data_IF_556113633167
#
_entry.id   IF_556113633167
#
_cell.length_a   1.000
_cell.length_b   1.000
_cell.length_c   1.000
_cell.angle_alpha   90.00
_cell.angle_beta   90.00
_cell.angle_gamma   90.00
#
_symmetry.space_group_name_H-M   'P 1'
#
loop_
_entity.id
_entity.type
_entity.pdbx_description
1 polymer ?
#
# COMPACT_ATOMS: atom_id res chain seq x y z
N UNK A 1 -8.55 50.78 -20.87
CA UNK A 1 -8.49 49.15 -19.81
C UNK A 1 -7.96 50.01 -18.69
N UNK A 2 -9.14 49.91 -17.65
CA UNK A 2 -8.88 49.77 -16.18
C UNK A 2 -8.63 48.88 -15.69
N UNK A 3 -7.25 49.20 -14.49
CA UNK A 3 -6.90 48.06 -13.55
C UNK A 3 -7.81 47.41 -12.91
N UNK A 4 -7.61 46.25 -11.80
CA UNK A 4 -9.03 46.03 -11.80
C UNK A 4 -9.16 46.17 -10.19
N UNK A 5 -7.97 47.13 -9.76
CA UNK A 5 -8.27 47.59 -8.33
C UNK A 5 -7.51 48.83 -8.48
N UNK A 6 -8.79 50.17 -8.16
CA UNK A 6 -7.93 51.81 -8.25
C UNK A 6 -7.40 52.20 -9.43
N UNK A 7 -8.30 51.83 -10.75
CA UNK A 7 -7.90 51.71 -11.79
C UNK A 7 -8.29 53.10 -11.93
N UNK A 8 -7.77 54.10 -13.01
CA UNK A 8 -8.29 55.53 -13.05
C UNK A 8 -8.30 55.94 -14.59
N UNK A 9 -9.48 56.16 -15.95
CA UNK A 9 -9.13 56.41 -16.90
C UNK A 9 -9.37 57.90 -16.98
N UNK A 10 -8.77 58.91 -17.67
CA UNK A 10 -8.93 60.18 -17.98
C UNK A 10 -8.99 60.20 -19.60
N UNK A 11 -10.26 61.12 -19.69
CA UNK A 11 -11.08 61.62 -21.17
C UNK A 11 -10.69 62.64 -21.05
N UNK A 12 -9.58 63.85 -21.90
CA UNK A 12 -9.27 64.74 -22.11
C UNK A 12 -10.02 65.84 -23.38
N UNK A 13 -10.14 66.97 -23.11
CA UNK A 13 -10.86 67.77 -24.06
C UNK A 13 -12.62 67.65 -24.24
N UNK A 14 -13.19 67.07 -23.06
CA UNK A 14 -14.55 66.76 -23.41
C UNK A 14 -15.72 68.06 -23.47
N UNK A 15 -16.70 68.46 -24.12
CA UNK A 15 -17.20 69.26 -24.25
C UNK A 15 -18.22 69.35 -22.68
N UNK A 16 -18.24 70.50 -22.12
CA UNK A 16 -18.87 70.56 -21.20
C UNK A 16 -20.39 70.23 -21.67
N UNK A 17 -21.45 69.83 -20.93
CA UNK A 17 -22.58 69.24 -20.89
C UNK A 17 -22.74 67.98 -19.79
N UNK A 18 -23.66 67.34 -20.36
CA UNK A 18 -24.25 66.09 -19.67
C UNK A 18 -23.76 64.87 -20.78
N UNK A 19 -22.42 64.08 -19.91
CA UNK A 19 -22.56 62.95 -20.53
C UNK A 19 -22.59 61.52 -19.76
N UNK A 20 -22.49 60.27 -20.52
CA UNK A 20 -23.30 59.03 -20.03
C UNK A 20 -21.80 58.11 -20.00
N UNK A 21 -21.30 57.62 -18.55
CA UNK A 21 -20.51 56.52 -18.15
C UNK A 21 -20.76 55.69 -18.31
N UNK A 22 -20.45 54.01 -18.92
CA UNK A 22 -20.82 53.35 -18.75
C UNK A 22 -19.44 52.05 -18.46
N UNK A 23 -19.14 51.30 -17.40
CA UNK A 23 -18.37 50.48 -17.05
C UNK A 23 -18.61 49.00 -18.57
N UNK A 24 -17.70 48.59 -18.92
CA UNK A 24 -18.22 47.75 -19.52
C UNK A 24 -17.08 46.15 -19.19
N UNK A 25 -17.42 45.04 -19.63
CA UNK A 25 -16.11 43.91 -19.23
C UNK A 25 -16.03 43.57 -17.88
N UNK A 26 -16.96 43.72 -17.20
CA UNK A 26 -17.44 43.19 -15.94
C UNK A 26 -17.51 42.00 -16.04
N UNK A 27 -16.84 41.15 -14.97
CA UNK A 27 -17.09 39.45 -14.85
C UNK A 27 -18.34 39.14 -14.39
N UNK A 28 -18.50 37.69 -14.83
CA UNK A 28 -20.13 37.61 -14.48
C UNK A 28 -20.11 37.56 -13.48
N UNK A 29 -19.00 36.88 -12.09
CA UNK A 29 -19.48 36.85 -11.08
C UNK A 29 -18.75 37.57 -10.55
N UNK A 30 -18.80 39.16 -11.00
CA UNK A 30 -19.14 40.56 -10.21
C UNK A 30 -20.28 41.68 -10.61
N UNK A 31 -20.65 41.99 -9.52
CA UNK A 31 -21.41 43.21 -9.76
C UNK A 31 -21.16 44.52 -9.36
N UNK A 32 -21.75 45.80 -10.69
CA UNK A 32 -21.54 47.17 -10.30
C UNK A 32 -22.75 47.38 -9.10
N UNK A 33 -22.10 48.04 -8.07
CA UNK A 33 -22.99 48.53 -7.10
C UNK A 33 -23.92 49.91 -7.45
N UNK A 34 -23.57 50.27 -8.27
CA UNK A 34 -23.97 51.65 -8.72
C UNK A 34 -24.95 51.44 -10.08
N UNK A 35 -25.45 52.60 -10.11
CA UNK A 35 -26.31 52.49 -11.57
C UNK A 35 -25.29 52.65 -12.76
N UNK A 36 -25.26 51.57 -13.77
CA UNK A 36 -24.14 51.60 -15.04
C UNK A 36 -25.27 51.35 -16.14
N UNK A 37 -25.32 52.79 -17.26
CA UNK A 37 -24.49 54.54 -17.13
C UNK A 37 -25.00 54.88 -15.77
N UNK A 38 -23.90 55.62 -15.82
CA UNK A 38 -23.45 56.73 -14.68
C UNK A 38 -23.97 57.77 -15.76
N UNK A 39 -24.62 58.97 -15.36
CA UNK A 39 -24.55 60.47 -15.95
C UNK A 39 -24.04 61.18 -14.91
N UNK A 40 -22.77 62.10 -15.78
CA UNK A 40 -21.95 63.39 -14.92
C UNK A 40 -22.41 64.60 -16.13
N UNK A 41 -21.91 65.47 -15.25
CA UNK A 41 -21.86 66.37 -15.74
C UNK A 41 -20.46 67.52 -15.91
N UNK A 42 -20.31 67.65 -16.94
CA UNK A 42 -19.03 68.08 -17.49
C UNK A 42 -18.87 69.96 -17.10
N UNK A 43 -18.40 70.58 -16.42
CA UNK A 43 -18.80 72.32 -15.95
C UNK A 43 -17.48 72.59 -16.97
N UNK A 44 -17.51 73.74 -17.85
CA UNK A 44 -16.92 74.40 -18.89
C UNK A 44 -15.28 74.87 -17.99
N UNK A 45 -14.09 74.63 -18.22
CA UNK A 45 -12.58 74.23 -17.96
C UNK A 45 -12.85 72.89 -16.78
N UNK A 46 -13.98 72.52 -16.33
CA UNK A 46 -13.48 71.74 -15.32
C UNK A 46 -13.71 70.23 -15.58
N UNK A 47 -13.24 69.58 -14.25
CA UNK A 47 -13.50 68.09 -14.44
C UNK A 47 -14.46 67.51 -13.11
N UNK A 48 -15.07 66.39 -14.34
CA UNK A 48 -16.34 65.47 -13.67
C UNK A 48 -15.63 64.35 -13.24
N UNK A 49 -16.33 63.44 -12.35
CA UNK A 49 -15.86 62.00 -12.09
C UNK A 49 -17.04 60.95 -12.22
N UNK A 50 -16.68 60.03 -12.64
CA UNK A 50 -17.68 59.05 -12.71
C UNK A 50 -16.78 57.43 -11.51
N UNK A 51 -17.47 57.11 -10.82
CA UNK A 51 -17.21 56.29 -9.73
C UNK A 51 -18.13 54.95 -9.45
N UNK A 52 -17.03 54.10 -9.70
CA UNK A 52 -17.80 52.26 -9.77
C UNK A 52 -17.16 51.40 -8.88
N UNK A 53 -18.43 50.80 -8.27
CA UNK A 53 -17.79 49.88 -7.06
C UNK A 53 -18.29 48.49 -7.27
N UNK A 54 -16.82 48.04 -7.70
CA UNK A 54 -17.62 46.07 -8.47
C UNK A 54 -17.16 45.44 -7.10
N UNK A 55 -17.97 44.51 -7.06
CA UNK A 55 -18.43 43.56 -5.78
C UNK A 55 -17.92 42.11 -6.53
N UNK A 56 -17.06 41.16 -6.49
CA UNK A 56 -16.94 39.93 -6.91
C UNK A 56 -16.91 38.65 -5.66
N UNK A 57 -17.61 37.66 -6.29
CA UNK A 57 -17.96 36.25 -5.61
C UNK A 57 -16.79 35.36 -5.80
N UNK A 58 -16.54 34.50 -5.09
CA UNK A 58 -15.69 33.60 -5.84
C UNK A 58 -16.57 32.32 -6.38
N UNK A 59 -16.05 31.99 -7.25
CA UNK A 59 -16.76 30.53 -8.04
C UNK A 59 -15.78 29.25 -7.36
N UNK A 60 -14.96 29.26 -6.81
CA UNK A 60 -13.99 28.13 -6.72
C UNK A 60 -13.42 28.01 -5.51
N UNK A 61 -13.22 27.23 -4.86
CA UNK A 61 -12.41 26.69 -3.08
C UNK A 61 -11.55 25.83 -3.17
N UNK A 62 -10.89 25.83 -2.59
CA UNK A 62 -9.52 24.45 -2.18
C UNK A 62 -10.23 23.11 -1.28
N UNK A 63 -9.61 21.96 -1.76
CA UNK A 63 -10.17 20.46 -1.16
C UNK A 63 -8.72 20.20 -0.85
N UNK A 64 -8.78 19.69 0.48
CA UNK A 64 -7.84 18.65 1.04
C UNK A 64 -8.33 17.68 1.01
N UNK A 65 -7.58 16.41 0.67
CA UNK A 65 -7.47 14.89 0.88
C UNK A 65 -6.69 14.34 1.50
N UNK A 66 -7.09 13.45 3.08
CA UNK A 66 -5.80 13.16 3.75
C UNK A 66 -6.23 11.73 3.69
N UNK A 67 -5.33 10.85 3.81
CA UNK A 67 -5.30 9.18 4.28
C UNK A 67 -4.61 9.18 5.60
N UNK A 68 -5.65 8.22 5.96
CA UNK A 68 -4.50 7.42 7.71
C UNK A 68 -5.01 6.19 7.37
N UNK A 69 -3.42 5.75 7.48
CA UNK A 69 -3.24 3.84 7.16
C UNK A 69 -2.54 3.32 8.70
N UNK A 70 -3.39 1.92 8.73
CA UNK A 70 -3.04 1.34 9.84
C UNK A 70 -2.91 -0.37 9.58
N UNK A 71 -2.32 -0.90 10.73
CA UNK A 71 -1.81 -2.34 10.18
C UNK A 71 -0.35 -2.51 9.98
N UNK A 72 -0.05 -3.88 9.09
CA UNK A 72 1.33 -3.90 8.83
C UNK A 72 1.41 -3.80 7.11
N UNK A 73 2.71 -3.92 6.83
CA UNK A 73 3.04 -3.98 5.43
C UNK A 73 2.27 -2.67 4.68
N UNK A 74 2.16 -1.45 5.18
CA UNK A 74 1.58 -0.70 4.44
C UNK A 74 2.05 -0.40 3.03
N UNK A 75 1.14 0.37 2.70
CA UNK A 75 1.46 0.98 1.18
C UNK A 75 2.87 1.37 0.47
N UNK A 76 3.81 0.91 0.18
CA UNK A 76 5.33 1.36 -0.32
C UNK A 76 5.03 2.53 -0.90
N UNK A 77 4.15 2.26 -2.22
CA UNK A 77 4.28 3.46 -3.02
C UNK A 77 3.37 4.80 -3.05
N UNK A 78 2.31 4.53 -1.77
CA UNK A 78 1.57 5.48 -1.73
C UNK A 78 -0.05 5.36 -2.47
N UNK A 79 -0.74 5.92 -2.54
CA UNK A 79 -1.88 6.39 -2.92
C UNK A 79 -1.96 7.32 -4.06
N UNK A 80 -3.36 7.51 -4.82
CA UNK A 80 -3.45 8.41 -5.79
C UNK A 80 -4.92 8.90 -5.25
N UNK A 81 -5.17 10.13 -5.08
CA UNK A 81 -6.78 10.33 -5.61
C UNK A 81 -6.64 11.13 -6.98
N UNK A 82 -8.04 11.15 -6.95
CA UNK A 82 -8.74 11.41 -8.30
C UNK A 82 -9.72 12.43 -8.05
N UNK A 83 -9.75 13.71 -8.66
CA UNK A 83 -11.25 14.58 -8.41
C UNK A 83 -12.02 14.14 -9.62
N UNK A 84 -13.30 14.15 -9.50
CA UNK A 84 -14.17 13.61 -10.50
C UNK A 84 -14.26 12.76 -11.70
N UNK A 85 -13.27 11.25 -10.98
CA UNK A 85 -13.20 10.73 -12.14
C UNK A 85 -11.93 11.60 -13.09
N UNK A 86 -11.92 12.30 -13.15
CA UNK A 86 -10.56 12.77 -14.38
C UNK A 86 -9.06 12.72 -13.88
N UNK A 87 -8.22 11.72 -14.57
CA UNK A 87 -7.13 11.01 -14.31
C UNK A 87 -6.08 12.50 -14.46
N UNK A 88 -6.45 13.74 -15.10
CA UNK A 88 -6.06 14.94 -15.61
C UNK A 88 -6.21 15.94 -14.20
N UNK A 89 -6.75 15.36 -12.82
CA UNK A 89 -6.77 16.00 -11.64
C UNK A 89 -6.38 15.06 -10.39
N UNK A 90 -5.85 13.91 -11.25
CA UNK A 90 -4.79 13.21 -10.03
C UNK A 90 -3.80 13.73 -8.99
N UNK A 91 -3.94 13.49 -7.74
CA UNK A 91 -2.66 14.13 -7.10
C UNK A 91 -2.08 12.44 -6.57
N UNK A 92 -0.45 12.87 -5.91
CA UNK A 92 -0.29 12.04 -5.17
C UNK A 92 -0.87 12.37 -3.84
N UNK A 93 -0.83 10.77 -2.54
CA UNK A 93 -1.32 11.15 -1.25
C UNK A 93 -0.17 10.03 -0.72
N UNK A 94 0.76 10.32 -0.08
CA UNK A 94 1.41 9.52 0.57
C UNK A 94 0.74 8.62 1.62
N UNK A 95 1.07 7.34 1.88
CA UNK A 95 0.18 6.15 2.95
C UNK A 95 0.33 6.70 4.39
N UNK A 96 1.00 7.86 4.70
CA UNK A 96 0.69 8.02 5.91
C UNK A 96 0.64 9.46 6.42
N UNK A 97 -0.10 9.83 6.60
CA UNK A 97 0.69 11.69 7.22
C UNK A 97 0.30 12.56 5.90
N UNK A 98 0.01 12.08 4.72
CA UNK A 98 0.26 12.86 3.85
C UNK A 98 -1.00 13.27 3.58
N UNK A 99 -0.99 14.74 2.82
CA UNK A 99 -2.52 15.75 1.88
C UNK A 99 -2.20 15.90 0.74
N UNK A 100 -2.95 15.75 -0.38
CA UNK A 100 -3.18 16.06 -1.38
C UNK A 100 -4.21 17.40 -1.19
N UNK A 101 -3.58 18.34 -2.05
CA UNK A 101 -4.30 19.78 -2.34
C UNK A 101 -4.65 20.13 -3.45
N UNK A 102 -5.92 20.30 -3.93
CA UNK A 102 -6.70 20.48 -4.92
C UNK A 102 -6.99 21.97 -4.79
N UNK A 103 -6.74 22.91 -5.56
CA UNK A 103 -6.87 24.22 -5.72
C UNK A 103 -7.62 25.12 -7.05
N UNK A 104 -8.14 25.54 -6.48
CA UNK A 104 -9.32 26.42 -7.63
C UNK A 104 -10.28 25.16 -7.99
N UNK A 105 -10.66 24.58 -7.45
CA UNK A 105 -11.99 23.45 -7.50
C UNK A 105 -13.09 24.70 -7.34
N UNK A 106 -13.83 24.20 -8.67
CA UNK A 106 -15.08 24.72 -8.89
C UNK A 106 -16.10 24.37 -7.48
N UNK A 107 -17.03 25.56 -7.06
CA UNK A 107 -17.50 25.50 -5.97
C UNK A 107 -19.14 24.49 -6.13
N UNK A 108 -19.27 23.53 -5.06
CA UNK A 108 -20.37 22.28 -5.62
C UNK A 108 -20.02 21.08 -4.83
N UNK A 109 -20.80 20.07 -5.22
CA UNK A 109 -20.69 18.70 -5.01
C UNK A 109 -19.22 18.13 -5.95
N UNK A 110 -18.74 17.43 -5.50
CA UNK A 110 -16.92 16.69 -6.33
C UNK A 110 -17.23 15.14 -5.74
N UNK A 111 -16.55 14.70 -6.24
CA UNK A 111 -16.54 12.59 -6.10
C UNK A 111 -14.97 13.00 -6.15
N UNK A 112 -14.28 12.33 -4.97
CA UNK A 112 -13.29 11.79 -4.68
C UNK A 112 -12.80 10.53 -4.05
N UNK A 113 -12.43 9.74 -5.05
CA UNK A 113 -11.85 8.80 -5.36
C UNK A 113 -10.34 8.56 -4.87
N UNK A 114 -9.96 7.53 -4.03
CA UNK A 114 -8.57 6.61 -3.87
C UNK A 114 -8.25 5.66 -4.52
N UNK A 115 -7.20 5.58 -4.97
CA UNK A 115 -6.84 4.52 -5.78
C UNK A 115 -5.17 4.19 -5.53
N UNK A 116 -4.43 2.91 -6.30
CA UNK A 116 -3.25 2.63 -5.87
C UNK A 116 -3.62 1.79 -5.09
N UNK A 117 -4.73 1.33 -4.07
CA UNK A 117 -4.05 0.51 -2.21
C UNK A 117 -3.44 -1.29 -3.01
N UNK A 118 -2.84 -1.02 -1.92
CA UNK A 118 -2.00 -2.55 -1.61
C UNK A 118 -3.04 -3.51 -2.09
N UNK A 119 -2.88 -4.60 -2.45
CA UNK A 119 -3.60 -5.88 -1.92
C UNK A 119 -3.52 -6.41 -0.47
N UNK A 120 -2.75 -5.75 0.00
CA UNK A 120 -2.91 -6.16 1.59
C UNK A 120 -3.84 -5.29 2.42
N UNK A 121 -4.16 -4.13 1.89
CA UNK A 121 -4.60 -2.90 2.05
C UNK A 121 -6.28 -3.16 1.65
N UNK A 122 -6.69 -2.27 2.39
CA UNK A 122 -8.62 -2.25 2.24
C UNK A 122 -9.08 -0.52 2.80
N UNK A 123 -9.70 -0.04 1.85
CA UNK A 123 -10.27 1.63 2.17
C UNK A 123 -11.75 1.22 2.91
N UNK A 124 -11.67 1.66 4.05
CA UNK A 124 -12.65 2.10 5.00
C UNK A 124 -13.83 2.69 4.38
N UNK A 125 -15.07 1.93 4.42
CA UNK A 125 -15.78 3.40 3.69
C UNK A 125 -16.52 3.20 2.39
N UNK A 126 -17.06 4.28 2.08
CA UNK A 126 -17.22 4.85 0.65
C UNK A 126 -16.23 4.92 0.18
N UNK A 127 -16.10 4.62 -1.29
CA UNK A 127 -14.55 5.12 -2.36
C UNK A 127 -15.77 4.92 -3.47
N UNK A 128 -15.71 6.17 -4.12
CA UNK A 128 -15.36 7.29 -3.83
C UNK A 128 -16.18 8.41 -3.21
N UNK A 129 -15.89 9.50 -2.66
CA UNK A 129 -16.47 9.70 -0.94
C UNK A 129 -17.14 11.09 -1.85
N UNK A 130 -18.09 11.78 -1.87
CA UNK A 130 -18.78 12.76 -2.07
C UNK A 130 -18.47 14.01 -1.31
N UNK A 131 -18.10 14.85 -1.65
CA UNK A 131 -17.55 16.54 -0.59
C UNK A 131 -18.23 17.54 -1.13
N UNK A 132 -18.55 18.60 -0.62
CA UNK A 132 -19.32 20.03 -1.26
C UNK A 132 -18.52 21.01 -1.17
N UNK A 133 -17.45 21.45 -2.28
CA UNK A 133 -16.81 22.57 -1.80
C UNK A 133 -17.40 23.94 -1.69
N UNK A 134 -17.20 24.83 -0.65
CA UNK A 134 -17.45 25.98 -1.04
C UNK A 134 -16.25 26.92 -1.55
N UNK A 135 -17.37 28.31 -2.14
CA UNK A 135 -17.22 29.09 -2.72
C UNK A 135 -15.81 30.30 -1.92
N UNK A 136 -14.57 30.09 -2.40
CA UNK A 136 -13.71 30.84 -1.20
C UNK A 136 -13.42 30.56 -0.26
N UNK A 137 -13.54 28.81 0.04
CA UNK A 137 -13.66 28.34 1.19
C UNK A 137 -12.52 27.39 1.24
N UNK A 138 -12.19 26.19 2.39
CA UNK A 138 -11.68 24.80 2.11
C UNK A 138 -12.46 24.23 2.56
N UNK A 139 -12.76 22.78 1.84
CA UNK A 139 -13.34 21.61 1.67
C UNK A 139 -12.46 20.58 2.18
N UNK A 140 -12.16 19.61 3.24
CA UNK A 140 -11.98 18.15 3.29
C UNK A 140 -12.44 16.89 2.98
N UNK A 141 -11.53 16.12 2.79
CA UNK A 141 -12.27 14.29 3.01
C UNK A 141 -10.61 13.88 3.69
N UNK A 142 -11.37 12.45 3.83
CA UNK A 142 -10.01 11.52 4.71
C UNK A 142 -10.66 10.34 4.15
N UNK A 143 -9.85 9.68 3.94
CA UNK A 143 -9.79 7.80 3.57
C UNK A 143 -9.23 7.40 4.95
N UNK A 144 -9.57 6.30 5.59
CA UNK A 144 -9.00 5.51 6.07
C UNK A 144 -8.69 3.88 5.33
N UNK A 145 -7.25 3.45 6.02
CA UNK A 145 -7.16 2.41 4.82
C UNK A 145 -6.90 1.35 5.87
N UNK A 146 -6.52 -0.26 6.11
CA UNK A 146 -6.72 -0.91 6.90
C UNK A 146 -5.97 -1.59 5.95
N UNK A 147 -4.54 -2.18 6.63
CA UNK A 147 -3.60 -3.30 5.88
C UNK A 147 -3.23 -4.73 6.83
N UNK A 148 -3.88 -5.18 6.45
CA UNK A 148 -2.91 -7.00 7.31
C UNK A 148 -1.69 -7.31 6.81
N UNK A 149 -0.90 -7.62 7.70
CA UNK A 149 0.12 -8.26 8.11
C UNK A 149 0.53 -9.12 6.83
N UNK A 150 1.26 -8.82 5.85
CA UNK A 150 1.80 -10.15 5.00
C UNK A 150 2.86 -11.02 5.23
N UNK A 151 2.66 -12.21 6.12
CA UNK A 151 4.13 -13.23 6.62
C UNK A 151 4.39 -13.77 5.54
N UNK A 152 5.87 -14.17 5.24
CA UNK A 152 6.56 -15.07 4.30
C UNK A 152 6.27 -16.46 5.06
N UNK A 153 5.65 -17.62 4.36
CA UNK A 153 5.44 -18.70 4.81
C UNK A 153 5.93 -19.79 3.42
N UNK A 154 6.45 -20.94 3.96
CA UNK A 154 7.08 -22.21 3.69
C UNK A 154 6.03 -22.97 3.64
N UNK A 155 5.52 -24.09 2.99
CA UNK A 155 4.95 -25.72 3.36
C UNK A 155 5.16 -26.31 2.51
N UNK A 156 5.44 -27.98 2.54
CA UNK A 156 6.12 -28.54 2.09
C UNK A 156 5.27 -29.97 2.55
N UNK A 157 5.17 -30.44 1.67
CA UNK A 157 4.68 -32.14 1.72
C UNK A 157 4.96 -33.06 0.71
N UNK A 158 6.19 -34.05 0.65
CA UNK A 158 6.81 -34.94 -0.19
C UNK A 158 7.77 -35.73 0.25
N UNK A 159 8.70 -36.03 -0.50
CA UNK A 159 9.65 -36.76 -0.20
C UNK A 159 10.93 -36.68 -1.11
N UNK A 160 12.05 -36.63 -0.61
CA UNK A 160 13.17 -36.62 -1.47
C UNK A 160 14.11 -38.09 -1.35
N UNK A 161 14.87 -38.60 -2.11
CA UNK A 161 15.36 -40.01 -2.57
C UNK A 161 14.16 -41.05 -2.83
N UNK A 162 14.41 -42.13 -3.66
CA UNK A 162 13.64 -43.20 -4.12
C UNK A 162 13.01 -44.14 -2.48
N UNK A 163 12.23 -44.96 -2.95
CA UNK A 163 11.41 -45.99 -2.46
C UNK A 163 10.23 -45.43 -1.83
N UNK A 164 9.57 -46.36 -1.00
CA UNK A 164 8.39 -46.43 -0.18
C UNK A 164 8.78 -45.86 1.43
N UNK A 165 7.80 -45.40 2.19
CA UNK A 165 7.83 -44.76 3.52
C UNK A 165 7.68 -46.03 4.35
N UNK A 166 8.50 -46.67 4.80
CA UNK A 166 8.56 -47.89 5.37
C UNK A 166 10.04 -47.97 5.89
N UNK A 167 10.76 -48.90 6.91
CA UNK A 167 11.29 -48.56 7.51
C UNK A 167 12.71 -49.60 7.03
N UNK A 168 13.44 -49.12 6.54
CA UNK A 168 14.69 -49.43 6.05
C UNK A 168 15.20 -49.05 4.36
N UNK A 169 14.37 -48.32 4.08
CA UNK A 169 14.49 -47.57 2.58
C UNK A 169 14.99 -46.14 2.64
N UNK A 170 15.69 -45.84 1.42
CA UNK A 170 16.13 -44.62 1.48
C UNK A 170 15.33 -43.66 1.27
N UNK A 171 14.12 -43.59 1.26
CA UNK A 171 13.35 -42.21 1.26
C UNK A 171 13.42 -41.44 2.51
N UNK A 172 12.82 -40.50 2.35
CA UNK A 172 13.09 -39.24 3.55
C UNK A 172 11.85 -38.51 3.13
N UNK A 173 10.76 -38.47 4.01
CA UNK A 173 9.49 -37.97 3.84
C UNK A 173 9.24 -36.68 5.00
N UNK A 174 8.45 -35.27 4.47
CA UNK A 174 8.32 -34.31 5.19
C UNK A 174 7.20 -33.42 5.00
N UNK A 175 6.41 -33.61 6.14
CA UNK A 175 5.18 -32.23 6.00
C UNK A 175 5.66 -30.98 7.16
N UNK A 176 5.42 -29.42 6.65
CA UNK A 176 6.01 -29.01 7.52
C UNK A 176 5.18 -27.61 6.75
N UNK A 177 4.90 -26.87 7.48
CA UNK A 177 4.16 -25.17 7.24
C UNK A 177 5.34 -24.55 8.27
N UNK A 178 5.90 -23.45 8.22
CA UNK A 178 6.53 -22.67 8.65
C UNK A 178 6.27 -21.26 8.34
N UNK A 179 6.15 -20.35 8.88
CA UNK A 179 6.00 -18.79 8.83
C UNK A 179 6.86 -17.55 9.52
N UNK A 180 7.10 -16.81 8.94
CA UNK A 180 8.40 -15.72 9.35
C UNK A 180 7.24 -14.68 10.41
N UNK A 181 7.74 -15.07 11.64
CA UNK A 181 7.34 -14.76 13.21
C UNK A 181 7.29 -15.81 14.29
N UNK A 182 8.96 -16.37 14.31
CA UNK A 182 8.90 -17.98 13.85
C UNK A 182 8.16 -18.68 14.80
N UNK A 183 7.15 -19.07 13.79
CA UNK A 183 6.58 -20.42 14.48
C UNK A 183 5.81 -21.48 13.22
N UNK A 184 5.06 -22.69 13.51
CA UNK A 184 5.10 -23.64 12.36
C UNK A 184 5.23 -24.73 13.18
N UNK A 185 5.40 -26.00 12.30
CA UNK A 185 5.43 -27.48 12.48
C UNK A 185 6.16 -28.03 11.46
N UNK A 186 6.84 -29.48 11.82
CA UNK A 186 7.85 -29.81 11.13
C UNK A 186 7.91 -31.27 11.25
N UNK A 187 7.37 -32.21 10.39
CA UNK A 187 7.38 -33.46 10.53
C UNK A 187 8.54 -34.46 9.32
N UNK A 188 9.71 -34.58 9.73
CA UNK A 188 10.15 -35.29 8.73
C UNK A 188 10.80 -36.75 9.01
N UNK A 189 10.84 -37.41 8.24
CA UNK A 189 11.45 -38.92 8.53
C UNK A 189 12.24 -39.39 7.44
N UNK A 190 12.94 -40.00 8.52
CA UNK A 190 14.61 -40.93 7.77
C UNK A 190 13.90 -41.75 7.62
N UNK A 191 13.71 -42.40 6.80
CA UNK A 191 12.91 -44.26 6.89
C UNK A 191 14.67 -44.75 6.98
N UNK A 192 15.49 -44.58 6.33
CA UNK A 192 16.76 -45.03 6.10
C UNK A 192 17.24 -45.70 7.73
N UNK A 193 17.23 -44.60 8.70
CA UNK A 193 17.65 -44.59 9.86
C UNK A 193 16.52 -45.21 10.63
N UNK A 194 16.64 -46.54 11.34
CA UNK A 194 15.91 -47.46 11.82
C UNK A 194 16.46 -47.54 13.63
N UNK A 195 15.95 -47.26 14.70
CA UNK A 195 16.13 -47.30 15.65
C UNK A 195 15.93 -49.28 15.96
N UNK A 196 16.87 -49.25 17.33
CA UNK A 196 16.41 -50.47 17.76
C UNK A 196 14.84 -51.34 17.43
N UNK A 197 13.76 -50.57 18.05
CA UNK A 197 12.47 -50.56 18.29
C UNK A 197 11.72 -50.52 17.20
N UNK A 198 12.30 -50.90 15.94
CA UNK A 198 11.70 -50.52 14.37
C UNK A 198 11.19 -49.35 14.22
N UNK A 199 10.88 -48.38 14.47
CA UNK A 199 10.51 -47.12 14.12
C UNK A 199 11.90 -46.19 13.64
N UNK A 200 11.34 -45.60 12.39
CA UNK A 200 12.47 -44.77 11.68
C UNK A 200 12.53 -43.65 12.37
N UNK A 201 13.67 -42.75 11.95
CA UNK A 201 14.39 -41.85 12.61
C UNK A 201 13.12 -40.42 12.49
N UNK A 202 12.41 -39.84 13.35
CA UNK A 202 11.60 -38.82 12.98
C UNK A 202 11.59 -37.64 13.81
N UNK A 203 12.08 -36.64 12.97
CA UNK A 203 12.28 -35.29 13.81
C UNK A 203 11.23 -34.48 14.07
N UNK A 204 10.80 -34.09 14.66
CA UNK A 204 8.77 -33.24 14.89
C UNK A 204 9.28 -31.99 15.69
N UNK A 205 8.63 -30.96 15.22
CA UNK A 205 8.37 -29.38 15.62
C UNK A 205 7.02 -29.86 15.89
N UNK A 206 6.32 -29.80 16.88
CA UNK A 206 5.08 -29.52 17.29
C UNK A 206 4.66 -28.19 18.20
N UNK A 207 4.19 -26.96 17.87
CA UNK A 207 3.70 -26.49 18.22
C UNK A 207 2.99 -26.63 19.73
N UNK A 208 2.34 -27.39 19.96
CA UNK A 208 1.93 -27.57 21.64
C UNK A 208 2.98 -28.55 22.17
N UNK A 209 4.22 -28.76 21.97
CA UNK A 209 5.63 -29.05 22.39
C UNK A 209 6.32 -28.32 23.07
N UNK A 210 6.23 -27.78 24.34
CA UNK A 210 7.04 -26.71 24.72
C UNK A 210 8.50 -26.72 24.71
N UNK A 211 8.73 -27.98 24.24
CA UNK A 211 10.53 -28.27 24.15
C UNK A 211 10.83 -27.70 22.94
N UNK A 212 9.89 -28.11 21.36
CA UNK A 212 10.16 -27.53 20.89
C UNK A 212 9.70 -26.45 20.00
N UNK A 213 10.31 -25.61 19.19
CA UNK A 213 9.99 -24.35 18.67
C UNK A 213 10.54 -24.10 16.89
N UNK A 214 10.34 -23.41 16.19
CA UNK A 214 11.18 -22.45 15.05
C UNK A 214 11.51 -21.56 16.05
N UNK A 215 12.77 -21.11 15.57
CA UNK A 215 13.58 -20.06 16.37
C UNK A 215 14.35 -18.86 15.51
N UNK A 216 14.17 -19.34 14.14
CA UNK A 216 14.72 -18.22 13.44
C UNK A 216 13.77 -18.88 11.44
N UNK A 217 13.76 -17.30 11.13
CA UNK A 217 13.00 -17.93 9.58
C UNK A 217 13.60 -16.70 8.44
N UNK A 218 14.48 -17.19 7.70
CA UNK A 218 15.26 -16.98 6.50
C UNK A 218 14.44 -16.97 5.57
N UNK A 219 13.78 -15.41 4.79
CA UNK A 219 12.93 -15.06 3.49
C UNK A 219 14.16 -15.85 2.52
N UNK A 220 15.26 -15.76 2.58
CA UNK A 220 15.52 -16.47 1.49
C UNK A 220 17.04 -17.39 1.43
N UNK A 221 17.72 -18.23 0.45
CA UNK A 221 18.67 -19.21 0.55
C UNK A 221 19.83 -19.05 -1.00
N UNK A 222 20.81 -19.31 -0.28
CA UNK A 222 22.09 -19.14 -1.57
C UNK A 222 21.94 -21.02 -2.01
N UNK A 223 21.21 -21.53 -1.87
CA UNK A 223 21.50 -23.34 -2.04
C UNK A 223 20.12 -23.13 -2.74
N UNK A 224 19.16 -22.80 -3.29
CA UNK A 224 18.08 -22.26 -4.00
C UNK A 224 18.82 -21.38 -5.31
N UNK A 225 17.90 -22.21 -6.34
CA UNK A 225 17.95 -21.82 -7.69
C UNK A 225 18.23 -19.99 -7.65
N UNK A 226 17.16 -19.66 -7.26
CA UNK A 226 16.71 -18.29 -6.99
C UNK A 226 17.07 -17.93 -5.37
N UNK A 227 17.57 -16.42 -4.89
CA UNK A 227 17.73 -16.57 -3.45
C UNK A 227 16.28 -16.43 -2.86
N UNK A 228 15.51 -15.79 -3.49
CA UNK A 228 13.92 -16.01 -3.16
C UNK A 228 13.13 -17.08 -3.37
N UNK A 229 13.49 -17.60 -3.86
CA UNK A 229 12.82 -18.97 -4.56
C UNK A 229 12.63 -20.28 -3.63
N UNK A 230 12.41 -19.56 -2.47
CA UNK A 230 12.58 -20.41 -1.60
C UNK A 230 13.07 -19.90 0.52
N UNK A 231 12.87 -20.96 1.55
CA UNK A 231 13.56 -19.96 2.88
C UNK A 231 14.25 -21.05 3.66
N UNK A 232 15.03 -20.82 4.20
CA UNK A 232 15.91 -21.38 5.55
C UNK A 232 14.91 -21.10 6.53
N UNK A 233 15.09 -22.12 7.58
CA UNK A 233 14.61 -21.84 8.69
C UNK A 233 15.50 -22.82 10.28
N UNK A 234 15.81 -21.91 10.75
CA UNK A 234 16.81 -22.54 12.46
C UNK A 234 15.42 -23.30 13.36
N UNK A 235 15.13 -24.54 13.50
CA UNK A 235 14.21 -24.96 14.63
C UNK A 235 14.93 -25.58 15.82
N UNK A 236 13.92 -25.79 16.88
CA UNK A 236 14.74 -26.94 18.41
C UNK A 236 13.58 -28.23 17.94
N UNK A 237 13.86 -29.21 17.65
CA UNK A 237 12.94 -30.51 17.31
C UNK A 237 13.16 -31.33 18.09
N UNK A 238 12.36 -32.38 18.31
CA UNK A 238 12.13 -33.72 18.95
C UNK A 238 12.44 -34.46 18.03
N UNK A 239 13.80 -35.38 18.31
CA UNK A 239 13.80 -37.14 17.75
C UNK A 239 12.75 -38.18 18.49
N UNK A 240 12.13 -38.92 17.90
CA UNK A 240 11.17 -39.75 18.47
C UNK A 240 12.02 -41.39 19.26
N UNK A 241 13.32 -40.35 19.37
CA UNK A 241 14.12 -41.77 19.84
C UNK A 241 13.50 -42.15 21.68
N UNK A 242 13.90 -43.12 22.38
CA UNK A 242 13.70 -43.71 23.44
C UNK A 242 13.49 -42.05 24.80
N UNK A 243 14.48 -41.27 24.12
CA UNK A 243 14.69 -40.46 25.53
C UNK A 243 14.01 -39.02 24.94
N UNK A 244 13.17 -38.80 23.58
CA UNK A 244 12.71 -37.83 23.57
C UNK A 244 13.79 -36.64 23.00
N UNK A 245 14.96 -36.72 22.38
CA UNK A 245 16.00 -35.95 22.59
C UNK A 245 15.76 -34.78 21.23
N UNK A 246 15.64 -33.77 22.14
CA UNK A 246 16.25 -32.38 21.56
C UNK A 246 17.45 -31.66 20.84
N UNK A 247 16.91 -31.71 19.52
CA UNK A 247 17.79 -31.28 18.81
C UNK A 247 18.13 -30.10 18.00
N UNK A 248 19.17 -29.02 17.84
CA UNK A 248 18.59 -27.88 16.65
C UNK A 248 18.93 -28.08 15.49
N UNK A 249 18.28 -27.81 14.30
CA UNK A 249 18.36 -27.79 13.27
C UNK A 249 18.16 -27.12 12.12
N UNK A 250 18.69 -26.77 11.13
CA UNK A 250 18.24 -26.15 10.00
C UNK A 250 17.80 -26.88 8.84
N UNK A 251 16.45 -26.56 8.29
CA UNK A 251 16.06 -26.77 6.95
C UNK A 251 16.15 -25.88 6.22
N UNK A 252 16.18 -25.88 4.78
CA UNK A 252 16.30 -24.89 3.34
C UNK A 252 15.38 -25.82 2.59
N UNK A 253 14.65 -25.56 2.30
CA UNK A 253 13.47 -25.65 1.35
C UNK A 253 13.21 -24.97 0.31
N UNK A 254 13.39 -24.89 -1.02
CA UNK A 254 14.01 -24.82 -2.26
C UNK A 254 12.40 -25.35 -2.85
N UNK A 255 11.72 -23.86 -3.51
CA UNK A 255 10.57 -23.82 -4.65
C UNK A 255 10.90 -22.82 -5.50
N UNK A 256 11.22 -23.83 -6.63
CA UNK A 256 12.17 -23.45 -7.81
C UNK A 256 11.35 -22.70 -8.66
N UNK A 257 10.24 -22.80 -8.70
CA UNK A 257 9.27 -22.89 -9.91
C UNK A 257 9.28 -23.04 -11.27
N UNK A 258 10.38 -22.98 -11.46
CA UNK A 258 11.17 -23.72 -13.22
C UNK A 258 11.59 -24.84 -13.24
N UNK A 259 11.95 -25.40 -11.99
CA UNK A 259 12.95 -26.46 -12.03
C UNK A 259 12.37 -27.16 -10.67
N UNK A 260 12.48 -28.47 -10.48
CA UNK A 260 12.67 -29.38 -9.23
C UNK A 260 12.76 -29.13 -7.96
N UNK A 261 11.48 -29.12 -7.16
CA UNK A 261 11.91 -28.33 -5.55
C UNK A 261 13.02 -29.44 -5.22
N UNK A 262 13.17 -28.53 -4.15
CA UNK A 262 14.84 -28.93 -3.27
C UNK A 262 14.60 -28.68 -1.78
N UNK A 263 15.05 -29.82 -1.01
CA UNK A 263 14.99 -29.72 0.43
C UNK A 263 16.32 -30.51 0.92
N UNK A 264 16.69 -29.85 1.94
CA UNK A 264 18.05 -30.06 2.95
C UNK A 264 17.62 -30.29 3.96
N UNK A 265 18.19 -31.03 5.18
CA UNK A 265 18.02 -30.80 6.65
C UNK A 265 19.41 -31.35 7.02
N UNK A 266 19.91 -30.40 7.96
CA UNK A 266 21.56 -30.43 8.73
C UNK A 266 20.81 -30.37 10.32
N UNK A 267 21.38 -31.40 10.54
CA UNK A 267 21.51 -31.60 12.48
C UNK A 267 22.73 -31.51 12.85
N UNK A 268 23.66 -30.64 13.34
CA UNK A 268 24.79 -30.76 13.64
C UNK A 268 25.12 -31.13 14.84
N UNK A 269 24.68 -31.55 15.67
CA UNK A 269 24.73 -32.34 16.86
C UNK A 269 25.31 -33.67 16.64
N UNK A 270 24.83 -34.47 15.20
CA UNK A 270 24.79 -35.64 15.01
C UNK A 270 25.88 -35.63 13.98
N UNK A 271 25.92 -34.74 13.05
CA UNK A 271 27.24 -34.49 11.86
C UNK A 271 25.53 -35.21 10.65
N UNK A 272 24.98 -35.04 11.15
CA UNK A 272 23.54 -35.42 10.22
C UNK A 272 23.05 -34.27 8.95
N UNK A 273 23.19 -34.67 7.45
CA UNK A 273 22.94 -33.97 6.69
C UNK A 273 22.27 -34.61 5.53
N UNK A 274 20.97 -34.40 4.97
CA UNK A 274 20.47 -34.93 4.00
C UNK A 274 19.79 -33.63 3.22
N UNK A 275 20.27 -34.32 2.00
CA UNK A 275 19.84 -33.20 0.95
C UNK A 275 19.29 -33.91 -0.60
N UNK A 276 18.01 -33.34 -1.41
CA UNK A 276 17.83 -33.45 -2.63
C UNK A 276 16.99 -32.87 -3.32
N UNK A 277 16.60 -33.60 -4.85
CA UNK A 277 15.20 -32.61 -5.12
C UNK A 277 14.13 -33.76 -5.05
N UNK A 278 13.24 -33.19 -4.68
CA UNK A 278 11.89 -33.56 -4.77
C UNK A 278 11.74 -34.81 -5.51
N UNK A 279 11.02 -36.11 -5.14
CA UNK A 279 11.24 -37.05 -6.13
C UNK A 279 9.46 -37.50 -5.70
N UNK A 280 8.95 -36.86 -4.72
CA UNK A 280 7.37 -36.76 -4.99
C UNK A 280 7.07 -35.27 -3.88
N UNK A 281 5.42 -34.68 -4.27
CA UNK A 281 5.01 -33.89 -3.54
C UNK A 281 5.64 -32.09 -3.91
N UNK A 282 5.39 -31.22 -2.64
CA UNK A 282 5.79 -29.93 -3.45
C UNK A 282 6.37 -29.28 -2.31
N UNK A 283 6.79 -28.43 -2.48
CA UNK A 283 7.11 -27.29 -1.57
C UNK A 283 6.82 -26.17 -2.24
N UNK A 284 5.78 -24.93 -1.52
CA UNK A 284 4.97 -23.98 -2.02
C UNK A 284 5.88 -23.13 -0.98
N UNK A 285 6.25 -21.88 -1.68
CA UNK A 285 7.02 -20.16 -0.91
C UNK A 285 5.49 -19.43 -1.31
N UNK A 286 4.91 -18.54 -0.25
CA UNK A 286 3.95 -17.48 -0.13
C UNK A 286 4.62 -16.68 0.75
N UNK A 287 4.08 -15.32 0.63
CA UNK A 287 4.31 -13.98 1.10
C UNK A 287 5.64 -13.55 0.32
N UNK A 288 5.63 -12.19 0.75
CA UNK A 288 6.90 -11.37 0.48
C UNK A 288 8.35 -11.68 0.95
#
# INVERSE_FOLDING_TARGET
PLATNGGTATFNAVAAGSHSVALSGVADNCTVSEPNPQSVTVPAGGTASASFTVTCVAQTGTLTVTASTTGSNLDPDGYTVTLDGNASTSQPLATNGGTATFNAVAAGSHSVALSGVATNCTVSGPNPQSVTVPAGGTASASFTVNCTALVSRITGVGQIFTGPASPGSDAKTFDFDVQAGPSGRVKYTDWHEVFPNGMPLTLIVDPSDAGTAITAFRTSSSTCHTATGGAEFDAIGRINDATGTLVTFTMIACDSKTDANYLRVEIPSFGYSRAGVLTSGEIDRTGP
#
